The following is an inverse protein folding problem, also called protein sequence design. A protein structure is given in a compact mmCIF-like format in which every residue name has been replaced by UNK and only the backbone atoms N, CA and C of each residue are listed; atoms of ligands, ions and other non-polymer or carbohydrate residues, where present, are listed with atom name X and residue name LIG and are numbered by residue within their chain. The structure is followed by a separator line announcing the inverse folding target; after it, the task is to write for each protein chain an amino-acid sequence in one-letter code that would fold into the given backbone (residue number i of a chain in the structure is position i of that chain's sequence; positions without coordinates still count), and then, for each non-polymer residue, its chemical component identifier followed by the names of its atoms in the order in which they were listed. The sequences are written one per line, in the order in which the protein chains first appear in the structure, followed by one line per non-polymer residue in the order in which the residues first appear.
data_IF_610715763769
#
_entry.id   IF_610715763769
#
_cell.length_a   1.000
_cell.length_b   1.000
_cell.length_c   1.000
_cell.angle_alpha   90.00
_cell.angle_beta   90.00
_cell.angle_gamma   90.00
#
_symmetry.space_group_name_H-M   'P 1'
#
loop_
_entity.id
_entity.type
_entity.pdbx_description
1 polymer ?
#
# COMPACT_ATOMS: atom_id res chain seq x y z
N UNK A 1 -5.11 11.14 24.01
CA UNK A 1 -5.09 9.59 24.03
C UNK A 1 -3.79 9.23 22.77
N UNK A 2 -3.27 9.08 22.61
CA UNK A 2 -1.96 8.59 21.41
C UNK A 2 -2.62 8.24 20.60
N UNK A 3 -3.58 8.22 19.71
CA UNK A 3 -3.84 7.35 18.17
C UNK A 3 -2.57 6.57 17.82
N UNK A 4 -2.08 5.43 18.02
CA UNK A 4 -1.31 4.25 17.01
C UNK A 4 -1.37 4.58 15.96
N UNK A 5 -0.78 4.43 15.26
CA UNK A 5 -0.15 4.09 13.61
C UNK A 5 -1.56 3.40 13.16
N UNK A 6 -1.68 2.49 13.65
CA UNK A 6 -2.81 1.43 13.43
C UNK A 6 -4.27 1.66 13.36
N UNK A 7 -4.70 2.89 14.03
CA UNK A 7 -5.70 3.24 14.52
C UNK A 7 -6.29 4.33 12.93
N UNK A 8 -4.72 5.20 12.99
CA UNK A 8 -4.76 5.91 11.83
C UNK A 8 -5.14 5.35 10.70
N UNK A 9 -4.63 4.25 10.37
CA UNK A 9 -4.28 3.65 9.05
C UNK A 9 -5.72 2.85 9.06
N UNK A 10 -6.23 2.46 10.01
CA UNK A 10 -7.76 2.20 9.86
C UNK A 10 -8.28 2.95 9.69
N UNK A 11 -8.62 4.35 9.93
CA UNK A 11 -9.49 5.80 10.06
C UNK A 11 -9.05 5.83 8.20
N UNK A 12 -7.66 5.97 7.98
CA UNK A 12 -7.67 6.37 6.66
C UNK A 12 -7.97 4.98 5.70
N UNK A 13 -8.65 4.33 5.42
CA UNK A 13 -8.56 3.31 5.19
C UNK A 13 -10.44 2.73 5.05
N UNK A 14 -11.39 3.58 6.07
CA UNK A 14 -12.28 3.47 6.32
C UNK A 14 -13.08 4.83 5.81
N UNK A 15 -12.21 6.23 5.80
CA UNK A 15 -12.28 7.49 4.83
C UNK A 15 -12.46 6.88 3.64
N UNK A 16 -11.77 6.39 2.80
CA UNK A 16 -11.18 5.98 1.30
C UNK A 16 -11.92 4.80 1.04
N UNK A 17 -12.99 4.40 1.20
CA UNK A 17 -13.17 2.86 0.61
C UNK A 17 -12.84 2.48 -0.44
N UNK A 18 -13.09 3.71 -1.64
CA UNK A 18 -12.64 2.90 -2.91
C UNK A 18 -11.17 2.74 -3.32
N UNK A 19 -9.75 3.31 -2.03
CA UNK A 19 -8.58 3.09 -1.91
C UNK A 19 -8.71 1.34 -1.57
N UNK A 20 -9.28 1.06 -0.33
CA UNK A 20 -9.27 0.31 0.18
C UNK A 20 -9.63 -0.81 -0.57
N UNK A 21 -10.72 -0.91 -1.34
CA UNK A 21 -11.53 -1.95 -2.17
C UNK A 21 -10.76 -1.93 -3.03
N UNK A 22 -9.57 -1.27 -3.90
CA UNK A 22 -8.37 -1.38 -4.97
C UNK A 22 -7.40 -2.24 -4.11
N UNK A 23 -6.88 -1.76 -3.01
CA UNK A 23 -5.94 -2.62 -1.89
C UNK A 23 -6.06 -4.38 -1.81
N UNK A 24 -7.52 -4.50 -1.48
CA UNK A 24 -7.95 -5.54 -1.44
C UNK A 24 -8.09 -6.28 -2.72
N UNK A 25 -8.35 -6.06 -3.70
CA UNK A 25 -7.88 -6.22 -5.01
C UNK A 25 -6.84 -6.97 -5.62
N UNK A 26 -6.18 -6.32 -5.53
CA UNK A 26 -4.29 -6.23 -6.12
C UNK A 26 -4.18 -7.20 -4.34
N UNK A 27 -4.79 -7.73 -3.42
CA UNK A 27 -3.78 -8.69 -2.74
C UNK A 27 -2.76 -7.69 -1.69
N UNK A 28 -2.78 -6.59 -1.97
CA UNK A 28 -1.76 -5.73 -1.34
C UNK A 28 -1.76 -5.38 0.33
N UNK A 29 -3.18 -5.54 0.60
CA UNK A 29 -3.30 -5.10 2.32
C UNK A 29 -2.70 -6.59 2.65
N UNK A 30 -1.91 -6.75 3.99
CA UNK A 30 -1.12 -7.87 5.14
C UNK A 30 -1.37 -7.44 6.27
N UNK A 31 -0.59 -8.75 7.30
CA UNK A 31 -0.38 -7.70 8.37
C UNK A 31 1.22 -7.90 8.56
N UNK A 32 1.51 -6.75 9.24
CA UNK A 32 2.88 -6.47 10.24
C UNK A 32 3.00 -7.68 11.28
N UNK A 33 4.09 -8.03 11.38
CA UNK A 33 4.49 -9.07 12.54
C UNK A 33 3.81 -8.99 13.79
N UNK A 34 3.45 -7.23 14.25
CA UNK A 34 2.78 -6.97 15.15
C UNK A 34 0.75 -7.01 15.03
N UNK A 35 0.65 -7.67 14.03
CA UNK A 35 -1.03 -7.93 13.73
C UNK A 35 -1.46 -6.51 13.09
N UNK A 36 -0.88 -5.48 12.70
CA UNK A 36 -1.30 -4.42 12.19
C UNK A 36 -1.41 -4.30 10.59
N UNK A 37 -2.74 -3.94 10.18
CA UNK A 37 -2.97 -3.58 8.73
C UNK A 37 -2.24 -2.68 8.08
N UNK A 38 -1.16 -3.12 7.33
CA UNK A 38 0.03 -2.78 5.91
C UNK A 38 -0.10 -3.11 4.97
N UNK A 39 0.29 -2.25 4.54
CA UNK A 39 0.65 -2.43 2.35
C UNK A 39 1.91 -3.70 2.46
N UNK A 40 1.81 -4.14 1.38
CA UNK A 40 2.42 -5.12 0.86
C UNK A 40 4.07 -4.52 0.74
N UNK A 41 5.33 -4.81 1.16
CA UNK A 41 6.43 -4.15 1.45
C UNK A 41 6.63 -2.31 1.68
N UNK A 42 5.74 -2.30 2.99
CA UNK A 42 5.48 -0.75 2.93
C UNK A 42 5.59 -0.85 4.39
N UNK A 43 6.06 -0.38 5.60
CA UNK A 43 6.29 -0.24 7.11
C UNK A 43 4.65 0.20 7.45
N UNK A 44 4.40 0.22 8.25
CA UNK A 44 3.45 0.63 9.25
C UNK A 44 3.24 2.50 8.68
N UNK A 45 4.32 3.06 9.31
CA UNK A 45 4.62 4.48 8.80
C UNK A 45 4.41 5.01 7.28
N UNK A 46 5.06 4.21 6.21
CA UNK A 46 4.88 4.50 4.68
C UNK A 46 3.47 4.13 4.63
N UNK A 47 2.92 2.49 5.36
CA UNK A 47 1.49 2.80 5.14
C UNK A 47 0.99 4.15 5.14
N UNK A 48 0.45 4.53 6.43
CA UNK A 48 0.07 5.89 6.91
C UNK A 48 0.43 7.05 5.51
N UNK A 49 1.70 7.03 5.57
CA UNK A 49 2.33 8.12 4.36
C UNK A 49 1.42 7.81 3.12
N UNK A 50 1.51 6.71 2.26
CA UNK A 50 0.61 6.40 1.34
C UNK A 50 -0.76 6.69 1.17
N UNK A 51 -1.41 6.75 2.59
CA UNK A 51 -3.16 6.77 2.16
C UNK A 51 -3.17 7.87 2.87
N UNK A 52 -2.48 8.74 3.46
CA UNK A 52 -2.16 10.72 3.21
C UNK A 52 -1.43 11.17 2.42
N UNK A 53 -1.24 10.56 1.56
CA UNK A 53 -0.89 10.81 -0.15
C UNK A 53 -1.88 10.88 -1.11
N UNK A 54 -2.48 9.56 -1.41
CA UNK A 54 -3.31 9.38 -2.20
C UNK A 54 -4.64 10.36 -2.61
N UNK A 55 -5.24 10.97 -1.46
CA UNK A 55 -5.85 11.85 -1.19
C UNK A 55 -5.47 13.44 -2.54
N UNK A 56 -4.36 13.46 -1.53
CA UNK A 56 -3.59 14.70 -2.02
C UNK A 56 -3.15 14.88 -3.92
N UNK A 57 -3.00 13.37 -4.21
CA UNK A 57 -1.88 13.38 -5.99
C UNK A 57 -3.50 13.41 -6.74
N UNK A 58 -4.68 12.86 -5.95
CA UNK A 58 -5.61 12.88 -7.18
C UNK A 58 -7.07 14.04 -6.93
N UNK A 59 -6.49 14.54 -5.70
CA UNK A 59 -6.69 16.30 -6.01
C UNK A 59 -6.15 17.13 -6.38
N UNK A 60 -5.95 17.22 -7.77
CA UNK A 60 -5.99 17.78 -8.87
C UNK A 60 -5.82 19.45 -8.62
N UNK A 61 -6.36 20.11 -7.50
CA UNK A 61 -6.76 21.28 -7.59
C UNK A 61 -6.93 22.24 -6.38
N UNK A 62 -6.40 21.27 -5.46
CA UNK A 62 -6.16 21.79 -3.63
C UNK A 62 -4.96 23.16 -3.11
N UNK A 63 -5.30 23.70 -4.65
CA UNK A 63 -4.03 25.22 -3.84
C UNK A 63 -2.62 25.07 -3.55
N UNK A 64 -2.19 23.46 -3.46
CA UNK A 64 -0.90 23.17 -3.65
C UNK A 64 0.12 23.48 -4.45
N UNK A 65 1.03 24.77 -3.98
CA UNK A 65 2.19 24.45 -5.00
C UNK A 65 2.42 23.74 -5.34
N UNK A 66 2.52 24.23 -6.79
CA UNK A 66 3.21 23.25 -7.79
C UNK A 66 4.33 22.31 -7.68
N UNK A 67 5.60 22.69 -6.75
CA UNK A 67 6.69 22.05 -6.13
C UNK A 67 6.19 20.80 -4.89
N UNK A 68 4.94 21.24 -4.14
CA UNK A 68 4.54 20.18 -2.83
C UNK A 68 3.70 19.49 -3.46
N UNK A 69 3.00 19.82 -4.65
CA UNK A 69 2.55 18.06 -5.17
C UNK A 69 3.10 17.59 -6.00
N UNK A 70 4.38 18.21 -6.75
CA UNK A 70 5.30 17.19 -7.14
C UNK A 70 6.30 15.90 -6.50
N UNK A 71 6.66 16.94 -5.25
CA UNK A 71 7.48 16.44 -3.99
C UNK A 71 6.36 15.31 -3.37
N UNK A 72 4.80 15.44 -3.17
CA UNK A 72 4.28 14.54 -3.05
C UNK A 72 3.75 13.15 -4.11
N UNK A 73 3.46 13.58 -5.25
CA UNK A 73 3.21 12.94 -6.17
C UNK A 73 4.69 11.69 -6.55
N UNK A 74 6.15 12.35 -6.07
CA UNK A 74 7.10 11.69 -6.70
C UNK A 74 6.92 10.47 -5.17
N UNK A 75 6.81 11.11 -3.55
CA UNK A 75 6.64 10.24 -2.80
C UNK A 75 5.91 9.12 -3.01
N UNK A 76 4.92 9.55 -3.60
CA UNK A 76 3.71 8.36 -3.97
C UNK A 76 3.99 7.30 -4.82
N UNK A 77 4.40 7.65 -5.61
CA UNK A 77 4.88 6.98 -6.78
C UNK A 77 5.96 6.06 -6.67
N UNK A 78 7.14 6.45 -5.30
CA UNK A 78 7.77 6.12 -4.82
C UNK A 78 7.62 4.89 -4.21
N UNK A 79 6.58 5.16 -2.92
CA UNK A 79 5.33 3.73 -2.22
C UNK A 79 4.69 3.24 -3.07
N UNK A 80 4.01 3.73 -3.82
CA UNK A 80 3.53 2.94 -4.91
C UNK A 80 4.63 1.85 -5.71
N UNK A 81 5.44 2.09 -6.18
CA UNK A 81 6.49 1.20 -7.11
C UNK A 81 7.54 0.46 -6.00
N UNK A 82 7.29 0.82 -4.65
CA UNK A 82 7.80 -0.21 -3.60
C UNK A 82 6.47 -1.26 -3.48
N UNK A 83 5.42 -1.08 -3.33
CA UNK A 83 4.29 -1.63 -3.36
C UNK A 83 3.86 -3.00 -4.94
N UNK A 84 4.49 -2.36 -5.87
CA UNK A 84 4.58 -3.01 -7.00
C UNK A 84 5.54 -4.17 -6.90
N UNK A 85 6.41 -3.59 -6.82
CA UNK A 85 7.93 -4.61 -6.16
C UNK A 85 7.69 -5.65 -5.64
N UNK A 86 7.11 -5.77 -4.10
CA UNK A 86 6.54 -6.55 -3.32
C UNK A 86 5.47 -7.22 -3.86
N UNK A 87 4.34 -7.01 -4.77
CA UNK A 87 3.28 -7.65 -5.19
C UNK A 87 3.84 -8.56 -6.22
N UNK A 88 5.64 -7.93 -7.27
CA UNK A 88 5.63 -8.71 -7.91
C UNK A 88 6.68 -10.00 -7.16
N UNK A 89 7.38 -9.34 -6.26
CA UNK A 89 7.93 -10.51 -5.29
C UNK A 89 7.12 -11.53 -4.91
N UNK A 90 5.80 -11.37 -4.07
CA UNK A 90 4.61 -12.23 -4.32
C UNK A 90 4.21 -13.20 -5.00
N UNK A 91 4.05 -12.44 -6.19
CA UNK A 91 3.42 -13.27 -7.35
C UNK A 91 4.96 -14.00 -8.37
N UNK A 92 5.97 -13.98 -7.79
CA UNK A 92 6.89 -14.60 -8.27
C UNK A 92 7.27 -16.34 -6.85
N UNK A 93 7.24 -15.26 -6.03
CA UNK A 93 6.97 -16.60 -5.16
C UNK A 93 5.73 -17.63 -5.01
N UNK A 94 4.44 -16.98 -6.02
CA UNK A 94 3.20 -17.42 -6.17
C UNK A 94 3.49 -18.55 -7.16
N UNK A 95 4.04 -17.88 -8.54
CA UNK A 95 4.36 -18.64 -9.61
C UNK A 95 5.79 -19.60 -9.26
N UNK A 96 5.96 -19.66 -8.47
CA UNK A 96 7.40 -20.61 -8.17
C UNK A 96 6.43 -21.74 -7.75
N UNK A 97 5.58 -21.99 -6.97
CA UNK A 97 4.45 -22.79 -6.00
C UNK A 97 3.95 -23.23 -7.99
N UNK A 98 4.01 -22.76 -8.66
CA UNK A 98 3.43 -23.64 -9.60
C UNK A 98 4.27 -24.74 -10.95
N UNK A 99 5.26 -24.67 -10.05
CA UNK A 99 6.17 -25.87 -10.65
C UNK A 99 7.64 -26.28 -9.65
N UNK A 100 7.74 -26.96 -9.32
CA UNK A 100 7.31 -28.58 -9.60
C UNK A 100 7.81 -28.80 -8.34
N UNK A 101 7.76 -30.65 -8.08
CA UNK A 101 7.40 -31.95 -8.85
C UNK A 101 6.95 -32.81 -8.15
N UNK A 102 6.09 -33.73 -8.39
CA UNK A 102 5.45 -35.09 -7.98
C UNK A 102 5.25 -36.03 -8.87
N UNK A 103 5.99 -37.12 -9.05
CA UNK A 103 6.40 -38.31 -9.41
C UNK A 103 5.36 -39.11 -9.34
N UNK A 104 4.64 -39.84 -10.24
CA UNK A 104 3.63 -41.28 -10.03
C UNK A 104 3.01 -41.38 -11.15
N UNK A 105 3.05 -42.07 -11.82
CA UNK A 105 3.72 -43.39 -12.02
C UNK A 105 4.41 -44.18 -13.43
#
# INVERSE_FOLDING_TARGET
MPHTIDQKINALLEQQSSLRQWLEQIRALTKDARGATVIAGLTQKETEDFLLLSPLVHAHDSGMTSDHAAAARARHAELKAKLESALQDNAIEGLSGWGEPATAR
#
